data_IF_553275294191
#
_entry.id   IF_553275294191
#
_cell.length_a   1.000
_cell.length_b   1.000
_cell.length_c   1.000
_cell.angle_alpha   90.00
_cell.angle_beta   90.00
_cell.angle_gamma   90.00
#
_symmetry.space_group_name_H-M   'P 1'
#
loop_
_entity.id
_entity.type
_entity.pdbx_description
1 polymer ?
#
# COMPACT_ATOMS: atom_id res chain seq x y z
N UNK A 1 -12.88 -33.84 12.44
CA UNK A 1 -12.60 -32.59 11.37
C UNK A 1 -12.99 -31.07 12.45
N UNK A 2 -11.42 -30.64 11.87
CA UNK A 2 -11.39 -29.28 13.07
C UNK A 2 -13.23 -28.68 12.22
N UNK A 3 -13.14 -27.43 13.74
CA UNK A 3 -14.04 -26.35 13.66
C UNK A 3 -13.75 -25.51 12.71
N UNK A 4 -14.75 -24.68 11.93
CA UNK A 4 -14.62 -23.93 10.56
C UNK A 4 -14.89 -22.41 11.88
N UNK A 5 -15.12 -22.56 12.58
CA UNK A 5 -15.30 -21.06 13.78
C UNK A 5 -13.82 -20.25 13.84
N UNK A 6 -12.63 -20.74 14.12
CA UNK A 6 -11.35 -20.05 14.79
C UNK A 6 -10.73 -19.82 14.08
N UNK A 7 -10.60 -19.61 12.63
CA UNK A 7 -9.81 -18.34 12.08
C UNK A 7 -10.35 -16.89 12.82
N UNK A 8 -9.26 -16.45 13.51
CA UNK A 8 -8.87 -15.40 14.27
C UNK A 8 -9.39 -14.02 12.88
N UNK A 9 -10.88 -13.55 12.90
CA UNK A 9 -10.65 -13.25 11.82
C UNK A 9 -10.09 -11.54 12.15
N UNK A 10 -8.66 -11.17 11.37
CA UNK A 10 -8.12 -10.50 11.56
C UNK A 10 -8.48 -8.74 11.35
N UNK A 11 -8.47 -8.05 11.90
CA UNK A 11 -9.16 -6.80 11.90
C UNK A 11 -9.28 -6.23 10.80
N UNK A 12 -9.56 -5.48 10.10
CA UNK A 12 -9.45 -4.59 8.98
C UNK A 12 -8.83 -3.48 9.12
N UNK A 13 -8.37 -2.94 8.41
CA UNK A 13 -8.12 -1.04 8.60
C UNK A 13 -9.35 -0.47 8.93
N UNK A 14 -10.18 -0.39 8.34
CA UNK A 14 -11.85 -0.03 8.90
C UNK A 14 -12.16 -0.37 10.21
N UNK A 15 -12.55 -1.32 10.77
CA UNK A 15 -11.92 -1.91 11.90
C UNK A 15 -11.34 -1.93 13.12
N UNK A 16 -10.28 -1.42 12.73
CA UNK A 16 -8.98 -1.14 13.61
C UNK A 16 -9.52 0.48 13.65
N UNK A 17 -9.80 1.09 13.06
CA UNK A 17 -10.22 2.32 12.70
C UNK A 17 -10.94 2.98 13.64
N UNK A 18 -12.07 2.26 13.60
CA UNK A 18 -13.26 2.19 14.36
C UNK A 18 -12.85 1.79 15.99
N UNK A 19 -12.27 1.02 15.92
CA UNK A 19 -11.67 0.41 17.70
C UNK A 19 -10.93 1.58 18.17
N UNK A 20 -9.77 2.10 17.72
CA UNK A 20 -8.87 3.25 17.94
C UNK A 20 -9.89 4.44 18.35
N UNK A 21 -10.74 4.94 17.06
CA UNK A 21 -11.48 5.94 17.51
C UNK A 21 -12.33 5.96 19.06
N UNK A 22 -12.90 4.38 19.17
CA UNK A 22 -13.57 4.60 19.86
C UNK A 22 -13.12 4.75 21.30
N UNK A 23 -12.35 4.03 21.23
CA UNK A 23 -10.62 4.48 22.72
C UNK A 23 -10.17 5.44 22.84
N UNK A 24 -10.16 6.33 21.84
CA UNK A 24 -9.46 7.84 21.39
C UNK A 24 -10.35 8.78 21.99
N UNK A 25 -11.70 8.71 22.32
CA UNK A 25 -12.73 9.18 22.53
C UNK A 25 -12.68 10.44 23.92
N UNK A 26 -11.76 9.83 24.45
CA UNK A 26 -11.81 10.26 25.77
C UNK A 26 -10.19 11.01 26.87
N UNK A 27 -9.15 10.84 25.65
CA UNK A 27 -7.53 10.54 25.77
C UNK A 27 -7.21 11.90 25.36
N UNK A 28 -6.33 12.65 26.68
CA UNK A 28 -5.98 14.64 26.33
C UNK A 28 -4.99 14.93 25.48
N UNK A 29 -4.18 13.96 24.91
CA UNK A 29 -2.94 13.77 25.10
C UNK A 29 -2.78 14.01 23.41
N UNK A 30 -3.76 13.57 22.25
CA UNK A 30 -3.06 13.57 20.84
C UNK A 30 -4.40 14.53 20.04
N UNK A 31 -4.02 15.41 18.78
CA UNK A 31 -4.81 16.33 18.33
C UNK A 31 -6.09 15.49 17.69
N UNK A 32 -7.48 15.94 18.08
CA UNK A 32 -8.80 15.53 17.48
C UNK A 32 -8.15 15.37 15.98
N UNK A 33 -8.98 13.83 15.67
CA UNK A 33 -8.32 13.47 13.87
C UNK A 33 -7.30 13.25 13.78
N UNK A 34 -6.45 12.65 14.59
CA UNK A 34 -5.07 12.59 14.62
C UNK A 34 -5.25 10.58 13.46
N UNK A 35 -6.46 10.12 14.29
CA UNK A 35 -6.29 8.62 13.40
C UNK A 35 -6.81 8.75 12.37
N UNK A 36 -7.89 9.59 11.90
CA UNK A 36 -8.33 9.76 10.46
C UNK A 36 -7.32 10.34 9.58
N UNK A 37 -6.17 11.00 10.23
CA UNK A 37 -5.09 11.66 9.52
C UNK A 37 -4.61 10.84 9.24
N UNK A 38 -3.92 9.75 10.08
CA UNK A 38 -3.05 8.95 10.03
C UNK A 38 -3.57 7.88 8.85
N UNK A 39 -4.97 7.20 8.78
CA UNK A 39 -5.59 6.64 8.05
C UNK A 39 -5.43 7.14 6.69
N UNK A 40 -5.48 8.35 6.84
CA UNK A 40 -6.20 9.10 5.29
C UNK A 40 -4.28 9.33 4.53
N UNK A 41 -3.15 9.43 5.56
CA UNK A 41 -1.63 9.25 4.90
C UNK A 41 -1.53 8.19 4.09
N UNK A 42 -2.18 7.07 4.48
CA UNK A 42 -1.80 5.12 4.67
C UNK A 42 -2.49 5.33 3.43
N UNK A 43 -3.94 5.66 3.01
CA UNK A 43 -4.84 5.63 1.97
C UNK A 43 -3.95 6.66 0.85
N UNK A 44 -3.08 7.21 1.19
CA UNK A 44 -2.76 8.38 -0.51
C UNK A 44 -1.24 7.04 -0.42
N UNK A 45 -0.81 6.52 0.37
CA UNK A 45 0.51 5.96 0.13
C UNK A 45 -0.35 4.53 -0.55
N UNK A 46 -1.16 3.81 0.02
CA UNK A 46 -1.65 2.81 -1.01
C UNK A 46 -2.60 3.30 -2.39
N UNK A 47 -2.85 4.35 -2.21
CA UNK A 47 -3.40 4.90 -4.05
C UNK A 47 -1.93 5.32 -4.85
N UNK A 48 -0.67 5.85 -4.22
CA UNK A 48 0.58 5.87 -5.21
C UNK A 48 0.59 4.65 -5.72
N UNK A 49 0.69 3.25 -4.95
CA UNK A 49 1.03 2.49 -5.41
C UNK A 49 0.03 1.81 -6.47
N UNK A 50 -0.69 2.30 -6.56
CA UNK A 50 -1.92 2.05 -7.61
C UNK A 50 -1.43 2.80 -8.56
N UNK A 51 -1.72 4.13 -8.61
CA UNK A 51 -1.07 4.77 -9.60
C UNK A 51 0.23 4.45 -10.26
N UNK A 52 1.01 4.52 -9.46
CA UNK A 52 2.52 3.63 -10.20
C UNK A 52 2.60 2.89 -11.11
N UNK A 53 1.61 1.96 -10.58
CA UNK A 53 1.36 0.83 -11.11
C UNK A 53 0.90 0.59 -12.47
N UNK A 54 -0.31 1.39 -12.49
CA UNK A 54 -1.02 1.65 -13.79
C UNK A 54 0.03 2.40 -14.81
N UNK A 55 0.90 3.35 -13.89
CA UNK A 55 1.33 4.11 -15.38
C UNK A 55 2.59 3.17 -16.03
N UNK A 56 3.74 2.61 -14.62
CA UNK A 56 4.20 1.02 -15.27
C UNK A 56 3.70 0.10 -16.23
N UNK A 57 2.21 0.01 -15.86
CA UNK A 57 1.28 -0.98 -17.42
C UNK A 57 0.85 -0.56 -18.09
N UNK A 58 1.40 1.20 -18.86
CA UNK A 58 0.95 2.03 -20.06
C UNK A 58 1.57 0.92 -20.92
N UNK A 59 1.22 0.73 -21.95
CA UNK A 59 2.32 0.35 -23.22
C UNK A 59 2.56 1.76 -23.82
N UNK A 60 3.50 2.02 -25.11
CA UNK A 60 3.78 2.34 -25.60
C UNK A 60 2.96 2.60 -26.59
N UNK A 61 1.69 1.76 -27.10
CA UNK A 61 0.88 1.66 -27.91
C UNK A 61 -0.50 2.50 -27.06
N UNK A 62 -0.13 2.79 -26.09
CA UNK A 62 -2.15 3.23 -25.21
C UNK A 62 -2.30 4.31 -25.83
N UNK A 63 -3.15 4.65 -25.75
CA UNK A 63 -4.34 5.71 -26.45
C UNK A 63 -4.57 6.92 -25.40
N UNK A 64 -4.45 7.82 -25.97
CA UNK A 64 -4.67 9.54 -25.46
C UNK A 64 -5.70 9.46 -24.28
N UNK A 65 -6.58 8.67 -24.28
CA UNK A 65 -7.63 7.98 -23.47
C UNK A 65 -7.31 8.11 -21.64
N UNK A 66 -6.23 6.50 -22.31
CA UNK A 66 -5.65 5.95 -21.20
C UNK A 66 -4.29 6.51 -20.78
N UNK A 67 -3.79 7.10 -21.28
CA UNK A 67 -2.71 8.11 -20.99
C UNK A 67 -3.58 8.97 -20.06
N UNK A 68 -4.12 9.73 -20.83
CA UNK A 68 -5.17 10.83 -19.69
C UNK A 68 -5.83 10.63 -18.49
N UNK A 69 -6.19 9.69 -18.13
CA UNK A 69 -7.13 9.16 -17.09
C UNK A 69 -5.80 8.61 -16.11
N UNK A 70 -4.81 8.13 -16.87
CA UNK A 70 -3.18 7.92 -15.56
C UNK A 70 -2.81 9.72 -15.13
N UNK A 71 -2.65 10.33 -16.12
CA UNK A 71 -2.36 11.42 -15.70
C UNK A 71 -3.25 12.22 -15.07
N UNK A 72 -4.72 12.04 -15.07
CA UNK A 72 -5.77 13.41 -13.59
C UNK A 72 -5.99 12.14 -12.36
N UNK A 73 -5.51 10.43 -12.50
CA UNK A 73 -4.90 10.07 -10.78
C UNK A 73 -4.14 10.91 -10.62
N UNK A 74 -2.75 11.13 -10.93
CA UNK A 74 -1.42 11.38 -10.42
C UNK A 74 -2.20 13.24 -10.13
N UNK A 75 -2.26 14.16 -11.07
CA UNK A 75 -2.63 15.43 -10.31
C UNK A 75 -3.38 14.81 -9.36
N UNK A 76 -4.72 13.96 -9.61
CA UNK A 76 -5.53 14.32 -8.18
C UNK A 76 -4.61 13.62 -7.32
N UNK A 77 -3.65 12.61 -7.14
CA UNK A 77 -2.83 12.03 -5.75
C UNK A 77 -1.87 13.25 -5.22
N UNK A 78 -1.70 14.22 -6.37
CA UNK A 78 -0.42 14.96 -6.44
C UNK A 78 -0.93 15.87 -5.36
N UNK A 79 -2.00 16.28 -5.48
CA UNK A 79 -2.96 17.36 -4.86
C UNK A 79 -3.47 17.25 -3.44
N UNK A 80 -3.40 15.96 -3.34
CA UNK A 80 -4.31 15.28 -2.16
C UNK A 80 -2.84 14.83 -0.62
N UNK A 81 -1.32 14.62 -1.47
CA UNK A 81 -0.11 14.74 -0.89
C UNK A 81 0.04 16.33 -0.23
N UNK A 82 -0.18 17.06 -1.49
CA UNK A 82 -0.07 18.49 -0.80
C UNK A 82 -0.86 18.74 0.68
N UNK A 83 -2.14 18.65 0.03
CA UNK A 83 -2.85 18.72 1.36
C UNK A 83 -2.50 18.06 2.53
N UNK A 84 -2.24 16.98 2.27
CA UNK A 84 -1.53 15.87 3.69
C UNK A 84 -0.45 16.54 4.13
N UNK A 85 0.41 17.13 3.69
CA UNK A 85 1.71 17.57 3.85
C UNK A 85 1.58 18.94 4.81
N UNK A 86 0.82 19.86 3.91
CA UNK A 86 0.01 20.77 4.56
C UNK A 86 -0.34 20.77 5.62
N UNK A 87 -0.96 20.08 6.27
CA UNK A 87 -1.80 19.31 7.68
C UNK A 87 -0.68 18.72 8.71
N UNK A 88 0.04 18.03 8.03
CA UNK A 88 1.40 17.57 9.01
C UNK A 88 1.66 17.75 10.10
N UNK A 89 2.35 19.57 10.08
CA UNK A 89 3.03 19.97 11.00
C UNK A 89 1.76 20.45 12.46
N UNK A 90 0.15 20.18 12.03
CA UNK A 90 -1.01 20.26 12.99
C UNK A 90 -0.64 18.89 13.75
N UNK A 91 -0.23 17.74 13.46
CA UNK A 91 -0.47 16.62 14.21
C UNK A 91 1.20 16.14 14.49
N UNK A 92 2.44 16.51 13.86
CA UNK A 92 3.98 15.70 14.29
C UNK A 92 4.21 17.11 14.70
N UNK A 93 3.89 18.53 14.52
CA UNK A 93 4.53 19.29 14.86
C UNK A 93 5.58 19.73 14.15
N UNK A 94 6.91 20.45 14.72
CA UNK A 94 7.95 20.89 14.20
C UNK A 94 8.99 19.57 13.94
N UNK A 95 8.63 18.25 14.01
CA UNK A 95 9.71 17.14 13.54
C UNK A 95 9.73 17.26 12.38
N UNK A 96 9.21 17.83 11.33
CA UNK A 96 9.06 17.83 9.67
C UNK A 96 10.41 18.47 9.30
N UNK A 97 10.66 19.74 10.39
CA UNK A 97 11.54 20.71 9.77
C UNK A 97 13.31 20.41 9.85
N UNK A 98 13.16 19.53 10.92
CA UNK A 98 14.81 19.64 11.49
C UNK A 98 14.71 17.90 10.59
N UNK A 99 14.60 17.36 9.75
CA UNK A 99 14.51 16.39 8.38
C UNK A 99 16.18 16.87 7.54
N UNK A 100 16.78 17.31 7.15
CA UNK A 100 17.69 17.76 6.79
C UNK A 100 17.40 16.55 5.51
N UNK A 101 17.51 16.88 4.37
CA UNK A 101 17.38 16.02 2.96
C UNK A 101 18.28 15.35 2.40
N UNK A 102 18.45 14.72 3.09
CA UNK A 102 19.55 13.42 2.82
C UNK A 102 19.43 11.79 3.02
N UNK A 103 17.87 11.28 2.95
CA UNK A 103 18.23 10.17 2.62
C UNK A 103 16.90 10.33 2.08
N UNK A 104 17.24 10.08 0.36
CA UNK A 104 16.50 9.58 -0.48
C UNK A 104 17.17 7.64 0.00
N UNK A 105 15.60 7.75 0.22
CA UNK A 105 15.72 6.06 0.88
C UNK A 105 15.86 5.47 -0.52
N UNK A 106 17.48 4.61 -0.46
CA UNK A 106 17.78 3.56 -1.43
C UNK A 106 16.97 2.29 -1.24
N UNK A 107 16.29 1.94 -0.39
CA UNK A 107 15.33 0.79 0.14
C UNK A 107 13.69 1.11 -1.79
N UNK A 108 13.40 2.50 -1.68
CA UNK A 108 12.95 3.05 -3.18
C UNK A 108 13.49 2.58 -4.53
N UNK A 109 15.04 2.33 -4.16
CA UNK A 109 15.87 1.65 -5.71
C UNK A 109 16.30 0.11 -5.81
N UNK A 110 15.89 -0.28 -4.57
CA UNK A 110 16.22 -1.75 -4.19
C UNK A 110 15.43 -2.78 -4.98
N UNK A 111 14.04 -2.16 -5.17
CA UNK A 111 13.12 -3.19 -6.03
C UNK A 111 13.23 -3.34 -7.62
N UNK A 112 14.29 -2.79 -8.17
CA UNK A 112 14.57 -2.87 -9.71
C UNK A 112 14.60 -4.14 -10.00
N UNK A 113 14.06 -5.17 -9.35
CA UNK A 113 13.94 -6.17 -9.96
C UNK A 113 12.53 -7.18 -10.26
N UNK A 114 11.92 -7.50 -11.13
CA UNK A 114 11.93 -8.22 -12.17
C UNK A 114 11.46 -7.12 -13.35
N UNK A 115 12.14 -6.04 -14.09
CA UNK A 115 11.59 -6.32 -15.56
C UNK A 115 12.68 -5.75 -16.07
N UNK A 116 13.89 -6.42 -16.49
CA UNK A 116 14.70 -5.90 -17.67
C UNK A 116 14.12 -4.93 -19.30
N UNK A 117 13.05 -4.14 -18.33
CA UNK A 117 12.93 -2.87 -19.49
C UNK A 117 12.86 -1.72 -18.71
N UNK A 118 14.70 -1.44 -19.21
CA UNK A 118 14.31 0.55 -19.52
C UNK A 118 14.08 1.92 -18.83
N UNK A 119 14.93 1.70 -18.09
CA UNK A 119 14.50 3.33 -17.50
C UNK A 119 14.67 4.07 -19.10
N UNK A 120 13.57 4.64 -19.26
CA UNK A 120 13.54 5.77 -21.17
C UNK A 120 12.75 5.27 -21.83
N UNK A 121 11.11 5.44 -21.60
CA UNK A 121 9.62 5.39 -22.82
C UNK A 121 8.44 5.21 -22.39
N UNK A 122 8.37 6.13 -20.89
CA UNK A 122 7.20 5.87 -20.18
C UNK A 122 6.60 7.27 -21.09
N UNK A 123 5.15 6.78 -21.65
CA UNK A 123 4.59 8.09 -22.32
C UNK A 123 3.73 9.11 -21.63
N UNK A 124 4.05 9.04 -20.42
CA UNK A 124 3.75 9.89 -19.08
C UNK A 124 5.10 10.73 -18.93
N UNK A 125 5.55 12.04 -18.13
CA UNK A 125 6.12 12.55 -17.81
C UNK A 125 6.95 12.03 -16.42
N UNK A 126 8.16 12.02 -15.89
CA UNK A 126 8.78 11.65 -14.76
C UNK A 126 7.55 12.58 -13.55
N UNK A 127 6.95 12.38 -12.96
CA UNK A 127 6.20 13.38 -12.16
C UNK A 127 6.87 12.64 -10.69
N UNK A 128 7.75 12.92 -9.84
CA UNK A 128 8.37 12.80 -8.59
C UNK A 128 6.83 12.70 -8.09
N UNK A 129 6.02 11.86 -7.21
CA UNK A 129 5.78 11.71 -6.12
C UNK A 129 5.96 12.40 -4.71
N UNK A 130 6.36 13.60 -4.01
CA UNK A 130 7.06 13.85 -2.50
C UNK A 130 6.14 12.83 -1.54
N UNK A 131 7.77 12.33 -0.58
CA UNK A 131 7.33 11.51 0.29
C UNK A 131 6.35 12.11 1.37
N UNK A 132 5.28 10.76 1.38
CA UNK A 132 4.22 11.15 2.78
C UNK A 132 4.55 11.13 4.19
N UNK A 133 4.86 12.41 4.85
CA UNK A 133 5.51 12.10 6.03
C UNK A 133 4.44 11.44 6.80
N UNK A 134 4.99 10.47 7.55
CA UNK A 134 4.28 9.33 8.36
C UNK A 134 4.96 9.33 9.74
N UNK A 135 4.87 9.50 11.07
CA UNK A 135 5.42 8.57 11.98
C UNK A 135 6.68 7.64 11.84
N UNK A 136 6.07 6.55 11.00
CA UNK A 136 6.69 5.77 10.32
C UNK A 136 8.15 5.71 9.45
N UNK A 137 8.24 7.04 8.93
CA UNK A 137 9.11 7.53 8.28
C UNK A 137 10.26 8.25 8.64
N UNK A 138 10.17 8.63 9.97
CA UNK A 138 11.02 9.24 10.98
C UNK A 138 11.92 8.53 11.52
N UNK A 139 11.74 7.13 11.23
CA UNK A 139 12.40 5.84 12.24
C UNK A 139 12.03 6.17 13.76
N UNK A 140 12.65 4.85 14.80
CA UNK A 140 11.88 4.65 15.95
C UNK A 140 12.84 5.45 16.74
N UNK A 141 13.85 5.83 16.14
CA UNK A 141 14.43 7.19 17.40
C UNK A 141 13.98 8.47 17.41
N UNK A 142 14.03 8.93 16.30
CA UNK A 142 13.15 10.18 16.30
C UNK A 142 11.79 10.32 16.41
N UNK A 143 11.15 9.18 16.25
CA UNK A 143 9.79 9.13 16.94
C UNK A 143 9.46 9.67 18.66
N UNK A 144 10.51 8.62 19.18
CA UNK A 144 11.13 8.75 20.54
C UNK A 144 11.55 10.47 21.03
N UNK A 145 12.18 11.03 20.22
CA UNK A 145 13.29 12.71 20.26
C UNK A 145 11.86 13.40 20.35
N UNK A 146 10.90 13.29 19.28
CA UNK A 146 9.71 14.24 19.16
C UNK A 146 8.23 14.00 19.65
N UNK A 147 8.23 13.43 20.73
CA UNK A 147 7.27 11.97 21.23
C UNK A 147 5.92 11.74 20.55
N UNK A 148 6.90 11.29 19.41
CA UNK A 148 5.33 10.58 18.22
C UNK A 148 5.65 9.27 18.24
N UNK A 149 6.04 8.81 18.98
CA UNK A 149 6.14 7.38 19.65
C UNK A 149 4.53 6.72 19.53
N UNK A 150 3.48 7.73 20.26
CA UNK A 150 2.22 6.88 20.32
C UNK A 150 1.72 7.15 19.11
N UNK A 151 1.94 8.21 17.98
CA UNK A 151 1.51 8.31 17.01
C UNK A 151 2.36 7.61 16.18
N UNK A 152 3.42 7.13 15.90
CA UNK A 152 3.67 5.44 15.61
C UNK A 152 2.92 4.17 15.88
N UNK A 153 2.66 4.32 17.08
CA UNK A 153 2.12 2.99 17.68
C UNK A 153 0.57 2.73 17.00
N UNK A 154 -0.43 4.28 16.81
CA UNK A 154 -1.55 3.88 15.98
C UNK A 154 -1.02 4.06 14.16
N UNK A 155 -0.20 4.33 13.90
CA UNK A 155 0.26 4.03 12.18
C UNK A 155 0.33 3.03 12.24
N UNK A 156 1.12 2.19 13.35
CA UNK A 156 1.37 0.69 13.09
C UNK A 156 0.32 -0.26 13.38
N UNK A 157 -0.99 -0.22 14.11
CA UNK A 157 -2.58 -0.43 14.18
C UNK A 157 -2.86 -0.41 12.33
N UNK A 158 -3.21 0.82 12.17
CA UNK A 158 -3.63 1.20 11.22
C UNK A 158 -3.12 0.14 9.56
N UNK A 159 -1.29 -0.13 9.95
CA UNK A 159 -0.98 -0.32 8.80
C UNK A 159 -1.10 -2.39 9.18
N UNK A 160 -1.26 -2.98 9.75
CA UNK A 160 -1.19 -4.52 10.56
C UNK A 160 -3.26 -4.46 9.67
N UNK A 161 -3.99 -3.36 9.76
CA UNK A 161 -5.37 -3.53 9.52
C UNK A 161 -4.97 -3.82 8.12
N UNK A 162 -4.64 -2.74 7.41
CA UNK A 162 -4.16 -2.85 5.51
C UNK A 162 -3.58 -3.95 5.29
N UNK A 163 -2.39 -4.44 5.99
CA UNK A 163 -2.02 -5.83 5.72
C UNK A 163 -3.00 -6.94 5.67
N UNK A 164 -4.01 -7.04 6.75
CA UNK A 164 -4.71 -7.80 6.87
C UNK A 164 -5.97 -8.22 5.57
N UNK A 165 -6.22 -6.87 4.91
CA UNK A 165 -6.77 -6.19 4.19
C UNK A 165 -6.88 -6.61 2.81
N UNK A 166 -5.28 -6.56 2.55
CA UNK A 166 -4.45 -6.88 1.59
C UNK A 166 -4.14 -8.50 1.41
N UNK A 167 -4.69 -9.44 2.42
CA UNK A 167 -4.03 -10.74 2.77
C UNK A 167 -5.09 -11.09 2.45
N UNK A 168 -6.68 -10.65 3.06
CA UNK A 168 -7.95 -11.11 2.40
C UNK A 168 -8.50 -10.68 0.50
N UNK A 169 -7.72 -10.19 0.06
CA UNK A 169 -7.78 -9.60 -1.49
C UNK A 169 -7.10 -10.94 -2.06
N UNK A 170 -5.98 -11.06 -1.43
CA UNK A 170 -4.97 -12.26 -2.34
C UNK A 170 -5.91 -13.42 -1.89
N UNK A 171 -6.46 -14.08 -0.38
CA UNK A 171 -7.26 -15.10 -0.49
C UNK A 171 -8.42 -15.43 -1.34
N UNK A 172 -9.42 -13.83 -1.45
CA UNK A 172 -10.49 -14.12 -1.93
C UNK A 172 -10.46 -14.10 -3.87
N UNK A 173 -9.10 -13.91 -4.25
CA UNK A 173 -8.70 -14.06 -5.66
C UNK A 173 -8.22 -14.80 -5.52
N UNK A 174 -7.27 -15.59 -4.81
CA UNK A 174 -6.99 -17.08 -5.13
C UNK A 174 -8.21 -18.41 -5.28
N UNK A 175 -9.39 -17.71 -4.49
CA UNK A 175 -10.15 -18.89 -4.43
C UNK A 175 -11.31 -18.66 -5.75
N UNK A 176 -11.41 -17.42 -5.79
CA UNK A 176 -12.17 -16.87 -7.41
C UNK A 176 -11.22 -17.56 -8.72
N UNK A 177 -9.89 -17.49 -8.47
CA UNK A 177 -9.20 -18.27 -9.63
C UNK A 177 -9.31 -20.09 -9.89
N UNK A 178 -9.31 -20.28 -8.46
CA UNK A 178 -9.49 -22.01 -8.19
C UNK A 178 -11.23 -22.03 -8.89
N UNK A 179 -12.03 -21.39 -8.56
CA UNK A 179 -13.29 -21.61 -9.24
C UNK A 179 -12.99 -21.64 -10.99
N UNK A 180 -13.14 -20.94 -10.71
CA UNK A 180 -12.96 -20.26 -12.74
C UNK A 180 -12.22 -21.84 -13.18
N UNK A 181 -10.99 -21.96 -12.74
CA UNK A 181 -10.34 -23.44 -12.71
C UNK A 181 -11.36 -24.54 -13.40
N UNK A 182 -12.09 -24.75 -11.95
CA UNK A 182 -12.99 -26.09 -11.59
C UNK A 182 -14.05 -25.93 -12.72
N UNK A 183 -14.48 -25.17 -12.93
CA UNK A 183 -15.70 -24.57 -12.99
C UNK A 183 -15.52 -24.97 -14.76
N UNK A 184 -14.94 -23.74 -15.17
CA UNK A 184 -14.34 -23.25 -16.81
C UNK A 184 -13.79 -24.13 -17.97
N UNK A 185 -13.24 -24.71 -17.44
CA UNK A 185 -11.02 -25.10 -17.71
C UNK A 185 -11.37 -26.57 -17.81
N UNK A 186 -11.10 -26.94 -16.31
CA UNK A 186 -11.01 -28.32 -16.24
C UNK A 186 -11.88 -29.72 -16.68
N UNK A 187 -13.71 -29.09 -17.43
CA UNK A 187 -14.80 -29.38 -17.99
C UNK A 187 -14.85 -29.42 -19.56
N UNK A 188 -13.97 -28.36 -20.56
CA UNK A 188 -13.98 -28.37 -21.40
C UNK A 188 -13.29 -29.48 -22.07
N UNK A 189 -14.10 -29.71 -22.77
CA UNK A 189 -13.39 -30.59 -24.28
C UNK A 189 -11.93 -30.36 -24.76
N UNK A 190 -12.04 -28.80 -24.83
CA UNK A 190 -10.93 -28.17 -25.51
C UNK A 190 -10.27 -27.04 -24.23
N UNK A 191 -8.77 -27.56 -24.03
CA UNK A 191 -8.14 -27.44 -22.54
C UNK A 191 -7.05 -26.19 -23.66
N UNK A 192 -6.79 -25.76 -24.79
CA UNK A 192 -6.23 -25.05 -25.16
C UNK A 192 -6.00 -23.14 -24.79
N UNK A 193 -4.67 -23.17 -24.46
CA UNK A 193 -4.47 -21.87 -23.66
C UNK A 193 -5.56 -20.57 -24.16
N UNK A 194 -5.65 -20.78 -25.18
CA UNK A 194 -6.10 -19.20 -25.75
C UNK A 194 -7.27 -19.33 -25.53
N UNK A 195 -8.19 -20.07 -25.07
CA UNK A 195 -9.48 -20.29 -24.93
C UNK A 195 -10.21 -19.22 -23.83
N UNK A 196 -11.22 -18.64 -24.35
CA UNK A 196 -11.74 -17.51 -23.42
C UNK A 196 -12.03 -17.85 -21.78
N UNK A 197 -12.46 -19.13 -21.52
CA UNK A 197 -12.40 -19.85 -20.50
C UNK A 197 -9.94 -19.14 -19.33
N UNK A 198 -9.65 -19.83 -20.39
CA UNK A 198 -8.04 -18.99 -19.67
C UNK A 198 -7.83 -18.19 -19.37
N UNK A 199 -8.62 -17.15 -20.63
CA UNK A 199 -8.80 -15.40 -20.38
C UNK A 199 -9.42 -15.20 -19.25
N UNK A 200 -10.44 -15.62 -18.46
CA UNK A 200 -10.78 -15.53 -17.44
C UNK A 200 -9.66 -15.86 -15.81
N UNK A 201 -8.97 -16.91 -16.40
CA UNK A 201 -8.04 -17.38 -15.40
C UNK A 201 -6.92 -16.58 -15.33
N UNK A 202 -6.29 -16.24 -16.48
CA UNK A 202 -5.45 -15.25 -16.75
C UNK A 202 -5.67 -13.34 -15.98
N UNK A 203 -7.01 -12.98 -16.44
CA UNK A 203 -7.30 -11.99 -15.44
C UNK A 203 -7.13 -11.94 -13.77
N UNK A 204 -7.71 -13.11 -13.91
CA UNK A 204 -7.69 -13.37 -12.07
C UNK A 204 -6.16 -13.39 -11.48
N UNK A 205 -5.73 -14.31 -12.22
CA UNK A 205 -4.16 -14.12 -12.47
C UNK A 205 -3.43 -12.48 -12.46
N UNK A 206 -4.08 -11.82 -12.98
CA UNK A 206 -3.30 -10.63 -13.18
C UNK A 206 -3.53 -9.53 -11.60
N UNK A 207 -5.02 -10.00 -11.17
CA UNK A 207 -5.54 -9.06 -10.28
C UNK A 207 -5.12 -9.98 -9.20
N UNK A 208 -4.68 -11.20 -9.15
CA UNK A 208 -4.05 -11.61 -7.78
C UNK A 208 -2.32 -11.00 -7.66
N UNK A 209 -1.52 -10.93 -8.72
CA UNK A 209 -0.31 -10.72 -8.92
C UNK A 209 -0.46 -9.09 -8.31
N UNK A 210 -1.29 -7.93 -8.57
CA UNK A 210 -1.84 -7.13 -8.32
C UNK A 210 -2.10 -6.99 -6.69
N UNK A 211 -2.31 -7.45 -6.11
CA UNK A 211 -3.13 -8.16 -4.43
C UNK A 211 -1.39 -8.28 -3.96
N UNK A 212 -0.71 -8.97 -4.22
CA UNK A 212 0.38 -9.95 -3.55
C UNK A 212 1.35 -8.47 -4.13
N UNK A 213 1.42 -7.69 -4.84
CA UNK A 213 2.40 -6.32 -5.24
C UNK A 213 2.42 -5.36 -3.28
N UNK A 214 1.03 -5.15 -3.57
CA UNK A 214 0.37 -4.22 -2.45
C UNK A 214 0.86 -5.01 -1.36
N UNK A 215 0.20 -6.28 -0.91
CA UNK A 215 0.28 -6.67 0.26
C UNK A 215 1.99 -6.53 0.80
N UNK A 216 3.47 -6.62 -0.08
CA UNK A 216 4.73 -6.72 0.24
C UNK A 216 5.04 -5.10 0.35
N UNK A 217 4.29 -4.58 -0.12
CA UNK A 217 4.89 -2.87 0.07
C UNK A 217 4.04 -2.41 1.70
N UNK A 218 3.20 -3.18 1.14
CA UNK A 218 2.48 -2.43 3.12
C UNK A 218 2.66 -2.93 4.51
N UNK A 219 3.57 -4.50 3.96
CA UNK A 219 4.42 -5.17 4.69
C UNK A 219 6.01 -4.71 5.19
N UNK A 220 6.27 -3.87 3.74
CA UNK A 220 7.46 -3.24 4.27
C UNK A 220 7.48 -1.79 4.93
N UNK A 221 6.16 -1.29 5.08
CA UNK A 221 6.07 -0.37 5.97
C UNK A 221 5.57 -0.68 7.49
N UNK A 222 5.52 -1.63 7.90
CA UNK A 222 5.29 -2.52 8.89
C UNK A 222 6.64 -2.63 9.78
N UNK A 223 7.25 -1.75 10.65
CA UNK A 223 8.36 -2.17 11.01
C UNK A 223 8.74 -3.29 12.05
N UNK A 224 8.00 -4.17 12.17
CA UNK A 224 8.27 -5.60 12.73
C UNK A 224 8.97 -6.61 11.83
N UNK A 225 9.00 -5.86 10.32
CA UNK A 225 8.86 -7.31 9.41
C UNK A 225 10.70 -7.40 9.16
N UNK A 226 11.37 -5.93 9.32
CA UNK A 226 13.15 -6.23 9.35
C UNK A 226 13.44 -7.21 10.74
N UNK A 227 13.92 -8.21 10.76
CA UNK A 227 14.27 -8.83 11.58
C UNK A 227 15.64 -8.37 11.81
N UNK A 228 15.99 -7.87 13.27
CA UNK A 228 17.13 -7.82 13.24
C UNK A 228 18.47 -8.95 12.43
N UNK A 229 19.13 -8.23 11.95
CA UNK A 229 20.40 -8.71 11.62
C UNK A 229 21.20 -8.84 13.31
N UNK A 230 22.02 -10.34 13.76
CA UNK A 230 22.54 -10.06 14.78
C UNK A 230 24.21 -9.82 13.59
N UNK A 231 24.58 -8.95 13.96
CA UNK A 231 26.03 -8.57 13.30
C UNK A 231 26.53 -7.33 13.56
N UNK A 232 26.99 -6.83 14.91
CA UNK A 232 28.31 -6.33 14.44
C UNK A 232 28.75 -6.18 16.67
N UNK A 233 29.78 -6.82 16.95
CA UNK A 233 30.30 -6.83 18.62
C UNK A 233 30.94 -5.55 18.39
#
# INVERSE_FOLDING_TARGET
MPSIHDFHAAASIQTVEMDILGQHTSSVETPQGTVTWLAQGLAIKESAIHVMKDKRSLKLTATDIQKLVVARRMDWLSSNISKFIDAATAYMGSAIEDHDDTTTDESEREWEEQNDDLHSDLPLPFIHLPAIPLPSSLGRRNCNEHDLATLADLELQLHIGQVNDTLHSIHFTLVDKVVLFCTEVRHTSNQSANTRAWGKVHQADTVLSRHVQIYRKCSDGCPGSRGNSPGEV
#
